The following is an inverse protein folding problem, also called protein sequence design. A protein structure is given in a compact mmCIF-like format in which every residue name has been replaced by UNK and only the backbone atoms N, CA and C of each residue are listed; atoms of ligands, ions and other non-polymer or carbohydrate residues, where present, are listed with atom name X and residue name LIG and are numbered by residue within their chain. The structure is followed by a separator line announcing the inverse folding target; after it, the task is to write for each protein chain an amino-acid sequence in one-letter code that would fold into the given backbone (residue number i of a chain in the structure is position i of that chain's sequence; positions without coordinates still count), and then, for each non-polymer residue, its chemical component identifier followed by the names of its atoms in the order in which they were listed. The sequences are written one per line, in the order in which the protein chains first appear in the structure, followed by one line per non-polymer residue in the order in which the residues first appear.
data_IF_372255244010
#
_entry.id   IF_372255244010
#
_cell.length_a   1.000
_cell.length_b   1.000
_cell.length_c   1.000
_cell.angle_alpha   90.00
_cell.angle_beta   90.00
_cell.angle_gamma   90.00
#
_symmetry.space_group_name_H-M   'P 1'
#
loop_
_entity.id
_entity.type
_entity.pdbx_description
1 polymer ?
#
# COMPACT_ATOMS: atom_id res chain seq x y z
N UNK A 1 -1.03 3.77 5.10
CA UNK A 1 0.49 4.02 5.50
C UNK A 1 0.66 5.21 6.42
N UNK A 2 -0.84 6.14 7.07
CA UNK A 2 -0.78 6.90 8.39
C UNK A 2 0.30 6.34 9.62
N UNK A 3 -0.47 5.00 10.04
CA UNK A 3 0.25 4.35 10.99
C UNK A 3 1.80 4.62 10.90
N UNK A 4 1.94 3.88 9.83
CA UNK A 4 3.81 3.82 9.88
C UNK A 4 4.39 5.59 9.72
N UNK A 5 3.80 6.23 9.50
CA UNK A 5 4.43 7.26 9.40
C UNK A 5 4.14 8.11 11.06
N UNK A 6 3.64 7.78 11.38
CA UNK A 6 2.98 8.33 12.99
C UNK A 6 3.98 7.13 14.07
N UNK A 7 4.35 6.02 13.80
CA UNK A 7 5.35 5.44 13.88
C UNK A 7 6.33 6.47 14.00
N UNK A 8 7.16 6.81 13.07
CA UNK A 8 8.45 7.45 13.24
C UNK A 8 8.63 8.75 13.71
N UNK A 9 7.24 9.32 13.38
CA UNK A 9 7.27 10.51 13.91
C UNK A 9 7.43 10.20 15.85
N UNK A 10 6.63 9.30 16.53
CA UNK A 10 6.86 8.84 17.95
C UNK A 10 8.41 8.42 17.80
N UNK A 11 8.75 7.73 17.12
CA UNK A 11 10.20 7.74 17.03
C UNK A 11 11.11 8.58 16.98
N UNK A 12 10.99 9.39 16.31
CA UNK A 12 11.77 10.74 16.22
C UNK A 12 11.21 11.51 17.53
N UNK A 13 10.61 12.09 17.76
CA UNK A 13 10.20 12.74 18.98
C UNK A 13 10.63 11.89 20.41
N UNK A 14 10.61 10.99 20.23
CA UNK A 14 11.33 9.99 21.84
C UNK A 14 13.03 10.47 21.55
N UNK A 15 13.24 10.32 20.49
CA UNK A 15 14.56 10.89 20.30
C UNK A 15 15.45 12.29 20.20
N UNK A 16 14.14 13.15 20.96
CA UNK A 16 14.67 14.89 21.24
C UNK A 16 14.55 15.56 19.46
N UNK A 17 14.02 14.92 18.94
CA UNK A 17 14.15 15.51 17.73
C UNK A 17 12.81 16.92 17.53
N UNK A 18 13.40 17.99 17.07
CA UNK A 18 12.46 18.96 17.30
C UNK A 18 11.05 18.66 16.76
N UNK A 19 9.72 18.89 16.91
CA UNK A 19 8.59 18.75 16.24
C UNK A 19 8.46 19.35 14.64
N UNK A 20 8.85 20.70 15.04
CA UNK A 20 8.93 21.55 13.07
C UNK A 20 9.99 20.81 12.07
N UNK A 21 10.77 20.23 13.02
CA UNK A 21 12.14 19.09 12.05
C UNK A 21 11.84 18.30 11.29
N UNK A 22 10.79 17.64 11.96
CA UNK A 22 10.08 15.92 12.14
C UNK A 22 9.26 16.20 10.97
N UNK A 23 8.46 17.07 11.39
CA UNK A 23 6.88 17.52 10.05
C UNK A 23 7.94 17.59 8.72
N UNK A 24 8.88 18.50 8.81
CA UNK A 24 9.63 19.33 7.61
C UNK A 24 10.21 17.96 7.10
N UNK A 25 10.68 16.88 7.45
CA UNK A 25 11.30 16.02 7.31
C UNK A 25 10.36 14.72 6.64
N UNK A 26 9.12 14.26 7.61
CA UNK A 26 8.27 13.64 6.84
C UNK A 26 7.45 13.98 5.54
N UNK A 27 7.57 15.22 5.69
CA UNK A 27 6.91 15.86 4.43
C UNK A 27 7.80 15.73 2.85
N UNK A 28 8.66 15.77 3.44
CA UNK A 28 10.15 15.04 2.05
C UNK A 28 10.04 14.04 1.80
N UNK A 29 9.50 12.63 2.46
CA UNK A 29 9.11 11.01 2.56
C UNK A 29 8.57 10.81 1.41
N UNK A 30 9.27 9.83 -0.06
CA UNK A 30 9.09 9.42 -0.84
C UNK A 30 8.17 7.95 -0.80
N UNK A 31 7.31 7.61 -1.59
CA UNK A 31 6.98 6.39 -1.28
C UNK A 31 8.32 4.96 -1.58
N UNK A 32 8.14 4.13 -0.42
CA UNK A 32 9.10 3.07 -0.82
C UNK A 32 8.93 2.12 -2.06
N UNK A 33 9.56 2.27 -2.77
CA UNK A 33 9.58 1.34 -4.22
C UNK A 33 8.81 0.06 -3.69
N UNK A 34 7.84 -0.03 -4.68
CA UNK A 34 6.61 -1.35 -4.46
C UNK A 34 6.16 -1.30 -3.18
N UNK A 35 6.02 0.07 -2.29
CA UNK A 35 4.92 0.09 -1.36
C UNK A 35 3.73 1.19 -1.76
N UNK A 36 3.02 0.53 -2.05
CA UNK A 36 1.67 2.05 -2.80
C UNK A 36 2.27 2.82 -3.47
N UNK A 37 2.81 2.31 -4.66
CA UNK A 37 3.63 2.97 -5.26
C UNK A 37 2.92 3.21 -6.93
N UNK A 38 2.65 4.40 -7.47
CA UNK A 38 1.56 5.12 -7.99
C UNK A 38 2.20 5.20 -9.64
N UNK A 39 1.73 4.53 -10.62
CA UNK A 39 2.60 4.90 -11.78
C UNK A 39 1.23 4.97 -12.76
N UNK A 40 1.05 5.78 -13.27
CA UNK A 40 0.35 6.54 -14.14
C UNK A 40 0.50 6.70 -16.01
N UNK A 41 0.21 6.11 -16.62
CA UNK A 41 0.24 5.64 -17.88
C UNK A 41 -0.18 7.19 -18.87
N UNK A 42 0.43 7.11 -19.71
CA UNK A 42 -0.35 8.75 -20.60
C UNK A 42 -1.15 8.43 -21.40
N UNK A 43 -2.32 7.15 -21.20
CA UNK A 43 -3.62 7.33 -21.72
C UNK A 43 -5.00 7.28 -20.43
N UNK A 44 -4.33 7.91 -19.15
CA UNK A 44 -4.78 7.89 -17.87
C UNK A 44 -4.75 6.51 -16.95
N UNK A 45 -4.65 5.62 -17.28
CA UNK A 45 -4.72 4.49 -16.82
C UNK A 45 -3.15 4.50 -15.10
N UNK A 46 -3.77 4.36 -14.46
CA UNK A 46 -3.38 4.22 -12.89
C UNK A 46 -2.89 3.17 -12.64
N UNK A 47 -1.51 2.46 -12.48
CA UNK A 47 -1.37 1.44 -11.96
C UNK A 47 -0.80 1.59 -10.59
N UNK A 48 -0.92 1.00 -9.59
CA UNK A 48 -0.81 0.80 -8.23
C UNK A 48 0.31 -0.68 -8.03
N UNK A 49 1.50 -0.34 -7.61
CA UNK A 49 2.43 -1.58 -7.34
C UNK A 49 2.64 -1.82 -5.82
N UNK A 50 2.35 -3.20 -5.49
CA UNK A 50 2.38 -2.97 -3.64
C UNK A 50 2.88 -4.38 -3.55
N UNK A 51 3.83 -4.34 -2.26
CA UNK A 51 4.14 -5.72 -2.22
C UNK A 51 3.34 -6.56 -0.87
N UNK A 52 1.98 -6.09 -0.98
CA UNK A 52 0.63 -7.24 -0.10
C UNK A 52 0.66 -8.55 -0.70
N UNK A 53 1.28 -9.21 -0.01
CA UNK A 53 1.68 -10.77 -0.30
C UNK A 53 1.02 -11.79 0.84
N UNK A 54 0.13 -11.05 1.67
CA UNK A 54 -0.60 -11.59 2.40
C UNK A 54 -2.36 -11.32 2.46
N UNK A 55 -3.27 -12.01 2.94
CA UNK A 55 -4.75 -11.71 2.85
C UNK A 55 -4.95 -10.27 3.02
N UNK A 56 -4.60 -10.33 4.84
CA UNK A 56 -4.98 -8.74 5.28
C UNK A 56 -4.30 -7.18 4.54
N UNK A 57 -3.24 -7.66 4.01
CA UNK A 57 -2.40 -7.01 3.26
C UNK A 57 -2.96 -6.55 1.92
N UNK A 58 -3.29 -7.52 1.12
CA UNK A 58 -4.45 -7.65 0.16
C UNK A 58 -5.69 -7.21 0.66
N UNK A 59 -6.30 -7.36 1.05
CA UNK A 59 -7.44 -6.53 1.45
C UNK A 59 -7.28 -5.15 1.81
N UNK A 60 -6.80 -4.81 2.68
CA UNK A 60 -6.10 -3.41 3.00
C UNK A 60 -5.91 -2.38 1.76
N UNK A 61 -5.16 -3.06 0.86
CA UNK A 61 -4.80 -1.98 -0.73
C UNK A 61 -6.03 -2.32 -1.53
N UNK A 62 -6.91 -3.11 -1.31
CA UNK A 62 -8.18 -3.07 -2.37
C UNK A 62 -8.95 -2.13 -1.47
N UNK A 63 -8.99 -2.10 -0.51
CA UNK A 63 -9.89 -1.31 0.07
C UNK A 63 -10.12 -0.09 -0.28
N UNK A 64 -8.66 0.76 0.04
CA UNK A 64 -7.88 1.55 0.32
C UNK A 64 -8.57 2.31 -1.63
N UNK A 65 -8.19 1.04 -2.80
CA UNK A 65 -7.97 1.37 -3.59
C UNK A 65 -9.26 1.68 -4.33
N UNK A 66 -10.41 0.90 -3.67
CA UNK A 66 -11.71 1.25 -4.03
C UNK A 66 -12.42 2.43 -3.88
N UNK A 67 -12.15 2.78 -2.54
CA UNK A 67 -12.32 4.27 -2.01
C UNK A 67 -11.85 5.74 -2.67
N UNK A 68 -10.55 5.44 -3.57
CA UNK A 68 -10.07 6.54 -4.00
C UNK A 68 -10.43 6.14 -5.40
N UNK A 69 -10.66 5.27 -6.38
CA UNK A 69 -11.11 5.07 -7.41
C UNK A 69 -12.57 6.05 -7.66
N UNK A 70 -12.17 6.76 -9.34
CA UNK A 70 -13.26 7.15 -9.16
C UNK A 70 -14.45 6.22 -9.81
N UNK A 71 -15.88 6.87 -9.91
CA UNK A 71 -16.89 6.16 -10.02
C UNK A 71 -17.12 6.21 -11.16
N UNK A 72 -17.33 3.96 -11.89
CA UNK A 72 -17.40 3.88 -12.79
C UNK A 72 -15.84 3.58 -13.72
N UNK A 73 -14.78 3.51 -12.92
CA UNK A 73 -13.19 3.05 -12.87
C UNK A 73 -13.66 1.64 -12.08
N UNK A 74 -12.90 -0.01 -13.10
CA UNK A 74 -12.57 -0.64 -12.57
C UNK A 74 -11.37 -0.84 -12.20
N UNK A 75 -11.16 -1.88 -11.06
CA UNK A 75 -10.04 -2.02 -10.72
C UNK A 75 -9.96 -3.74 -11.28
N UNK A 76 -8.61 -4.03 -11.74
CA UNK A 76 -8.14 -5.12 -12.27
C UNK A 76 -6.82 -5.22 -11.27
N UNK A 77 -7.05 -6.31 -10.77
CA UNK A 77 -5.81 -7.10 -9.68
C UNK A 77 -5.16 -8.15 -10.28
N UNK A 78 -3.56 -8.11 -10.33
CA UNK A 78 -3.18 -9.12 -10.89
C UNK A 78 -1.96 -9.32 -9.43
N UNK A 79 -2.35 -10.50 -8.90
CA UNK A 79 -1.58 -11.24 -7.52
C UNK A 79 -0.79 -12.42 -7.92
N UNK A 80 -0.06 -12.82 -7.14
CA UNK A 80 0.67 -13.95 -6.70
C UNK A 80 1.04 -14.80 -5.50
N UNK A 81 1.16 -15.45 -5.40
CA UNK A 81 1.22 -16.71 -4.21
C UNK A 81 3.61 -17.52 -4.48
N UNK A 82 4.03 -17.75 -3.85
CA UNK A 82 5.16 -18.23 -3.83
C UNK A 82 4.99 -19.71 -3.46
N UNK A 83 5.74 -20.36 -4.32
CA UNK A 83 5.95 -22.22 -4.53
C UNK A 83 6.08 -22.91 -3.10
N UNK A 84 6.90 -22.25 -2.79
CA UNK A 84 7.81 -22.88 -1.59
C UNK A 84 7.72 -22.52 0.06
N UNK A 85 6.23 -21.63 -0.44
CA UNK A 85 6.14 -20.95 0.91
C UNK A 85 4.46 -21.24 1.49
N UNK A 86 4.07 -20.85 2.65
CA UNK A 86 2.44 -20.94 2.91
C UNK A 86 1.42 -21.19 2.06
N UNK A 87 0.76 -22.51 1.43
CA UNK A 87 0.29 -22.64 0.67
C UNK A 87 -1.08 -22.25 1.17
N UNK A 88 -1.48 -22.39 2.30
CA UNK A 88 -3.02 -22.24 3.15
C UNK A 88 -3.49 -20.48 2.77
N UNK A 89 -2.94 -19.98 2.40
CA UNK A 89 -3.09 -18.61 2.18
C UNK A 89 -3.42 -18.59 0.72
N UNK A 90 -3.16 -19.35 -0.43
CA UNK A 90 -3.60 -19.32 -1.54
C UNK A 90 -4.78 -19.05 -2.04
N UNK A 91 -5.62 -19.59 -1.32
CA UNK A 91 -7.17 -19.54 -2.16
C UNK A 91 -7.81 -18.59 -1.24
N UNK A 92 -7.20 -17.55 0.08
CA UNK A 92 -7.97 -16.65 0.71
C UNK A 92 -7.26 -15.62 -0.24
N UNK A 93 -6.11 -15.61 -0.61
CA UNK A 93 -5.44 -14.38 -1.07
C UNK A 93 -6.29 -14.20 -2.54
N UNK A 94 -6.86 -15.66 -3.33
CA UNK A 94 -7.20 -15.27 -4.51
C UNK A 94 -8.82 -14.89 -4.21
N UNK A 95 -9.01 -15.46 -3.25
CA UNK A 95 -11.09 -14.72 -2.67
C UNK A 95 -10.41 -13.11 -1.96
N UNK A 96 -9.77 -12.70 -1.81
CA UNK A 96 -9.67 -11.67 -1.22
C UNK A 96 -9.01 -10.94 -2.81
N UNK A 97 -8.70 -10.88 -3.87
CA UNK A 97 -8.58 -10.61 -4.90
C UNK A 97 -9.65 -10.32 -6.30
N UNK A 98 -10.86 -11.15 -5.62
CA UNK A 98 -12.03 -10.26 -6.49
C UNK A 98 -12.74 -9.91 -6.41
N UNK A 99 -11.87 -9.58 -4.85
CA UNK A 99 -13.28 -8.21 -4.15
C UNK A 99 -13.30 -6.52 -4.56
N UNK A 100 -11.93 -6.73 -5.95
CA UNK A 100 -11.82 -5.20 -6.62
C UNK A 100 -13.19 -4.72 -7.24
#
# INVERSE_FOLDING_TARGET
NASNLAAVYGAGYMLKWKPDELIAALSKLRPVDGRFETIRSAGGITAVVDYAHTPDALQNIIGALNEIRGQGNSLITVVGAGGDRDPFKRPVMAAEAVKG
#
